data_IF_377208112862
#
_entry.id   IF_377208112862
#
_cell.length_a   1.000
_cell.length_b   1.000
_cell.length_c   1.000
_cell.angle_alpha   90.00
_cell.angle_beta   90.00
_cell.angle_gamma   90.00
#
_symmetry.space_group_name_H-M   'P 1'
#
loop_
_entity.id
_entity.type
_entity.pdbx_description
1 polymer ?
#
# COMPACT_ATOMS: atom_id res chain seq x y z
N UNK A 1 3.73 -10.66 13.82
CA UNK A 1 2.96 -9.73 14.18
C UNK A 1 3.02 -8.94 12.96
N UNK A 2 1.70 -8.46 12.13
CA UNK A 2 2.05 -7.12 11.08
C UNK A 2 2.78 -6.30 11.34
N UNK A 3 3.68 -6.20 10.39
CA UNK A 3 4.45 -4.71 10.62
C UNK A 3 4.10 -4.40 9.09
N UNK A 4 3.91 -3.12 8.78
CA UNK A 4 3.84 -2.41 7.77
C UNK A 4 4.88 -1.24 7.79
N UNK A 5 4.52 -1.14 6.09
CA UNK A 5 5.46 0.86 5.86
C UNK A 5 4.07 0.79 5.32
N UNK A 6 3.99 2.23 6.05
CA UNK A 6 2.88 3.08 5.02
C UNK A 6 3.43 4.01 4.35
N UNK A 7 3.40 4.44 3.17
CA UNK A 7 3.33 5.27 2.61
C UNK A 7 2.07 6.54 2.27
N UNK A 8 2.46 7.63 2.57
CA UNK A 8 1.09 8.75 2.81
C UNK A 8 1.74 9.47 1.36
N UNK A 9 1.15 10.00 0.94
CA UNK A 9 1.47 10.91 -0.57
C UNK A 9 0.25 11.80 -0.93
N UNK A 10 0.63 12.99 -0.35
CA UNK A 10 -0.79 14.51 -0.14
C UNK A 10 -0.05 14.94 -2.07
N UNK A 11 -1.04 14.86 -2.51
CA UNK A 11 -1.26 15.37 -3.84
C UNK A 11 -1.26 16.52 -4.09
N UNK A 12 -1.87 17.53 -2.53
CA UNK A 12 -1.67 19.24 -2.73
C UNK A 12 -0.42 19.40 -2.69
N UNK A 13 0.76 18.94 -2.00
CA UNK A 13 1.96 19.57 -1.51
C UNK A 13 2.89 18.74 -2.20
N UNK A 14 2.66 17.54 -3.03
CA UNK A 14 3.03 16.57 -3.90
C UNK A 14 4.64 16.23 -3.16
N UNK A 15 4.05 15.87 -1.89
CA UNK A 15 4.71 14.65 -1.51
C UNK A 15 4.52 13.98 -1.03
N UNK A 16 5.63 13.02 -0.32
CA UNK A 16 5.46 11.47 0.14
C UNK A 16 6.15 10.81 1.31
N UNK A 17 5.21 10.61 2.24
CA UNK A 17 6.61 10.07 3.84
C UNK A 17 6.11 9.06 4.18
N UNK A 18 6.92 8.33 4.67
CA UNK A 18 6.78 6.68 4.85
C UNK A 18 6.61 6.91 6.54
N UNK A 19 5.57 6.01 6.89
CA UNK A 19 5.70 5.92 8.70
C UNK A 19 5.56 4.06 8.56
N UNK A 20 6.44 3.92 10.00
CA UNK A 20 5.96 2.40 10.08
C UNK A 20 4.78 2.11 11.16
N UNK A 21 3.92 0.96 11.09
CA UNK A 21 3.01 1.21 11.62
C UNK A 21 3.03 -0.77 12.46
N UNK A 22 2.92 -0.85 13.52
CA UNK A 22 3.15 -1.98 14.48
C UNK A 22 2.10 -2.15 15.26
N UNK A 23 1.35 -3.42 15.15
CA UNK A 23 0.76 -3.91 17.02
C UNK A 23 -0.66 -3.62 15.93
N UNK A 24 -1.46 -2.72 17.57
CA UNK A 24 -2.38 -2.00 17.24
C UNK A 24 -3.11 -1.46 15.79
N UNK A 25 -2.34 -0.66 15.12
CA UNK A 25 -2.28 0.38 14.03
C UNK A 25 -1.80 -0.45 13.24
N UNK A 26 -1.52 -1.65 12.94
CA UNK A 26 -1.46 -2.11 11.67
C UNK A 26 -2.33 -3.12 11.74
N UNK A 27 -2.78 -3.64 12.83
CA UNK A 27 -4.37 -4.19 12.75
C UNK A 27 -5.17 -3.96 11.99
N UNK A 28 -5.35 -2.80 12.30
CA UNK A 28 -6.42 -1.56 11.72
C UNK A 28 -6.43 -1.50 10.01
N UNK A 29 -4.98 -1.85 9.48
CA UNK A 29 -5.48 -2.28 8.30
C UNK A 29 -5.49 -3.19 7.51
N UNK A 30 -5.08 -4.71 8.16
CA UNK A 30 -5.12 -5.70 7.89
C UNK A 30 -6.85 -6.27 7.84
N UNK A 31 -7.19 -6.54 6.48
CA UNK A 31 -8.16 -7.15 5.90
C UNK A 31 -8.91 -6.06 4.97
N UNK A 32 -8.37 -4.59 5.16
CA UNK A 32 -8.66 -3.38 4.16
C UNK A 32 -8.08 -4.14 2.49
N UNK A 33 -9.26 -3.43 1.63
CA UNK A 33 -8.63 -3.59 -0.20
C UNK A 33 -7.98 -2.56 -0.92
N UNK A 34 -7.81 -2.25 -1.55
CA UNK A 34 -7.18 -1.37 -2.28
C UNK A 34 -8.17 -0.80 -2.85
N UNK A 35 -8.42 0.41 -2.85
CA UNK A 35 -9.66 1.67 -2.88
C UNK A 35 -10.53 1.60 -1.70
N UNK A 36 -9.85 1.02 -0.55
CA UNK A 36 -11.25 1.31 0.60
C UNK A 36 -10.32 3.09 0.95
N UNK A 37 -10.81 3.51 1.58
CA UNK A 37 -11.00 4.74 2.74
C UNK A 37 -10.42 4.47 4.07
N UNK A 38 -9.58 4.87 4.81
CA UNK A 38 -9.23 4.38 6.20
C UNK A 38 -8.86 6.10 7.09
N UNK A 39 -9.23 6.06 8.26
CA UNK A 39 -9.13 6.67 9.01
C UNK A 39 -8.17 7.15 9.57
N UNK A 40 -7.06 8.28 9.10
CA UNK A 40 -6.02 8.36 9.58
C UNK A 40 -5.53 8.30 11.70
N UNK A 41 -6.71 8.57 11.88
CA UNK A 41 -6.50 9.23 13.74
C UNK A 41 -6.34 7.07 14.17
N UNK A 42 -6.96 5.83 13.13
CA UNK A 42 -6.82 4.70 13.50
C UNK A 42 -4.77 4.27 13.53
N UNK A 43 -4.52 5.26 12.20
CA UNK A 43 -3.16 4.75 12.57
C UNK A 43 -2.33 6.14 12.68
N UNK A 44 -2.72 6.77 13.58
CA UNK A 44 -2.03 8.22 14.88
C UNK A 44 -1.59 8.97 13.62
N UNK A 45 -2.13 9.24 12.30
CA UNK A 45 -1.57 10.50 11.82
C UNK A 45 -2.47 11.57 11.51
N UNK A 46 -3.73 11.59 12.65
CA UNK A 46 -4.26 13.12 12.94
C UNK A 46 -5.63 12.79 12.53
N UNK A 47 -6.42 14.04 12.03
CA UNK A 47 -7.26 14.00 11.25
C UNK A 47 -7.39 13.70 9.53
N UNK A 48 -7.17 13.18 9.14
CA UNK A 48 -7.28 12.71 7.70
C UNK A 48 -7.96 11.42 7.11
N UNK A 49 -8.33 11.10 6.05
CA UNK A 49 -8.52 10.26 5.32
C UNK A 49 -7.52 10.16 3.86
N UNK A 50 -7.73 8.29 4.65
CA UNK A 50 -6.47 8.26 3.46
C UNK A 50 -7.17 6.77 2.62
N UNK A 51 -6.55 6.72 1.23
CA UNK A 51 -6.89 5.83 0.57
C UNK A 51 -5.86 5.02 0.12
N UNK A 52 -6.28 3.64 0.09
CA UNK A 52 -5.16 2.66 -0.28
C UNK A 52 -5.56 2.71 -1.42
N UNK A 53 -3.97 2.76 -2.04
CA UNK A 53 -3.86 2.83 -3.58
C UNK A 53 -3.10 1.03 -4.27
N UNK A 54 -2.11 0.83 -3.30
CA UNK A 54 -1.65 -0.06 -3.33
C UNK A 54 -0.49 -0.64 -2.21
N UNK A 55 0.24 -1.53 -2.77
CA UNK A 55 1.38 -1.75 -1.76
C UNK A 55 2.31 -3.32 -2.23
N UNK A 56 3.04 -3.80 -1.62
CA UNK A 56 4.17 -4.94 -1.84
C UNK A 56 4.34 -5.94 -0.68
N UNK A 57 4.09 -7.43 -1.04
CA UNK A 57 4.25 -8.07 0.49
C UNK A 57 5.95 -8.00 0.52
N UNK A 58 6.82 -9.05 1.25
CA UNK A 58 7.66 -9.36 1.71
C UNK A 58 8.38 -9.46 1.05
N UNK A 59 8.43 -10.24 -0.33
CA UNK A 59 9.03 -10.77 -1.04
C UNK A 59 9.17 -9.62 -2.52
N UNK A 60 8.17 -8.92 -2.44
CA UNK A 60 8.28 -7.52 -3.52
C UNK A 60 7.71 -8.18 -4.01
N UNK A 61 6.12 -9.04 -4.07
CA UNK A 61 5.34 -9.19 -5.08
C UNK A 61 4.26 -8.26 -4.97
N UNK A 62 4.08 -7.51 -6.12
CA UNK A 62 2.78 -6.16 -5.91
C UNK A 62 1.24 -6.72 -5.80
N UNK A 63 0.89 -5.81 -5.50
CA UNK A 63 -1.24 -6.28 -5.07
C UNK A 63 -1.64 -5.66 -6.20
N UNK A 64 -2.67 -6.21 -6.66
CA UNK A 64 -3.27 -5.78 -7.60
C UNK A 64 -4.67 -5.33 -6.97
N UNK A 65 -5.54 -4.34 -7.87
CA UNK A 65 -6.73 -4.25 -7.41
C UNK A 65 -7.83 -5.29 -7.70
N UNK A 66 -7.57 -5.36 -8.61
CA UNK A 66 -8.35 -6.64 -9.72
C UNK A 66 -8.19 -8.07 -9.13
N UNK A 67 -7.37 -8.49 -8.42
CA UNK A 67 -7.14 -9.89 -7.80
C UNK A 67 -7.88 -9.62 -6.45
N UNK A 68 -8.85 -10.65 -6.56
CA UNK A 68 -9.48 -10.72 -5.22
C UNK A 68 -8.71 -11.49 -3.97
N UNK A 69 -8.98 -11.21 -2.68
CA UNK A 69 -8.26 -11.84 -1.83
C UNK A 69 -7.09 -11.62 -1.42
N UNK A 70 -6.62 -12.35 -0.44
CA UNK A 70 -4.91 -11.80 -0.09
C UNK A 70 -4.08 -12.56 -0.05
N UNK A 71 -4.44 -13.85 -0.84
CA UNK A 71 -3.26 -14.58 -1.51
C UNK A 71 -2.56 -14.37 -2.22
N UNK A 72 -1.26 -14.92 -2.82
CA UNK A 72 -0.77 -14.82 -4.00
C UNK A 72 -1.30 -15.86 -4.91
N UNK A 73 -0.91 -15.67 -6.44
CA UNK A 73 -1.73 -15.86 -7.58
C UNK A 73 -0.92 -15.63 -8.79
N UNK A 74 -1.14 -16.84 -9.17
CA UNK A 74 0.02 -15.96 -10.86
C UNK A 74 -1.53 -16.25 -12.02
N UNK A 75 -1.60 -15.03 -12.29
CA UNK A 75 -2.54 -14.20 -13.30
C UNK A 75 -1.99 -13.90 -14.41
N UNK A 76 -3.15 -13.98 -15.50
CA UNK A 76 -2.06 -13.52 -17.44
C UNK A 76 -2.41 -12.33 -16.96
N UNK A 77 -1.82 -11.36 -17.28
CA UNK A 77 -1.27 -10.17 -17.58
C UNK A 77 -1.26 -9.63 -18.93
N UNK A 78 -2.22 -8.43 -19.32
CA UNK A 78 -1.86 -8.02 -20.66
C UNK A 78 -1.20 -6.59 -20.28
N UNK A 79 -0.78 -5.80 -18.98
CA UNK A 79 -0.41 -4.88 -18.40
C UNK A 79 -1.01 -4.57 -17.04
N UNK A 80 -0.15 -3.25 -16.91
CA UNK A 80 -0.53 -2.73 -16.06
C UNK A 80 0.28 -3.12 -14.63
N UNK A 81 -0.22 -3.22 -13.09
CA UNK A 81 0.56 -3.27 -11.70
C UNK A 81 0.98 -5.06 -12.23
N UNK A 82 2.27 -5.16 -12.08
CA UNK A 82 2.87 -6.13 -11.77
C UNK A 82 3.53 -6.67 -13.00
N UNK A 83 3.15 -6.54 -14.59
CA UNK A 83 4.17 -6.22 -15.52
C UNK A 83 3.39 -5.30 -16.57
N UNK A 84 4.89 -5.19 -17.10
CA UNK A 84 5.07 -4.38 -18.24
C UNK A 84 5.14 -4.94 -19.47
N UNK A 85 4.28 -4.99 -20.76
CA UNK A 85 4.62 -5.66 -21.85
C UNK A 85 5.67 -5.18 -22.42
N UNK A 86 6.64 -5.87 -23.91
CA UNK A 86 7.50 -5.14 -24.49
C UNK A 86 6.72 -5.01 -25.82
N UNK A 87 5.89 -5.47 -26.42
CA UNK A 87 5.42 -5.41 -27.70
C UNK A 87 3.92 -5.04 -27.02
N UNK A 88 2.63 -4.62 -28.27
CA UNK A 88 1.54 -4.85 -28.16
C UNK A 88 0.91 -6.43 -28.62
N UNK A 89 0.06 -6.19 -27.30
CA UNK A 89 -0.57 -7.88 -27.51
C UNK A 89 0.22 -8.52 -26.60
N UNK A 90 1.11 -8.28 -26.09
CA UNK A 90 1.92 -9.39 -25.53
C UNK A 90 1.71 -9.34 -24.35
N UNK A 91 1.12 -11.03 -23.51
CA UNK A 91 0.88 -11.13 -21.99
C UNK A 91 1.41 -12.29 -21.52
N UNK A 92 1.42 -12.50 -20.51
CA UNK A 92 2.63 -13.02 -19.58
C UNK A 92 1.50 -13.80 -18.15
N UNK A 93 1.99 -14.59 -18.07
CA UNK A 93 1.18 -15.21 -16.59
C UNK A 93 2.42 -14.17 -15.27
N UNK A 94 1.97 -13.45 -14.40
CA UNK A 94 2.54 -13.33 -13.27
C UNK A 94 2.47 -13.30 -11.99
N UNK A 95 3.54 -13.56 -10.73
CA UNK A 95 3.17 -13.81 -9.99
C UNK A 95 2.43 -12.19 -9.00
N UNK A 96 1.13 -12.25 -8.54
CA UNK A 96 1.11 -10.96 -8.04
C UNK A 96 -0.03 -11.48 -6.76
N UNK A 97 -0.09 -10.54 -6.03
CA UNK A 97 -0.84 -10.83 -4.56
C UNK A 97 -2.30 -9.95 -4.59
N UNK A 98 -3.70 -10.66 -4.49
CA UNK A 98 -4.77 -9.74 -4.08
C UNK A 98 -4.90 -8.54 -3.56
N UNK A 99 -5.99 -7.69 -3.71
CA UNK A 99 -6.22 -6.60 -3.14
C UNK A 99 -6.45 -6.29 -1.50
N UNK A 100 -6.39 -7.42 -0.81
CA UNK A 100 -6.70 -7.50 0.56
C UNK A 100 -5.24 -7.40 1.07
N UNK A 101 -4.97 -6.85 2.22
CA UNK A 101 -3.81 -6.16 3.00
C UNK A 101 -3.83 -7.59 3.92
N UNK A 102 -2.75 -8.40 4.31
CA UNK A 102 -2.72 -9.36 5.38
C UNK A 102 -1.40 -9.27 6.05
N UNK A 103 -1.16 -10.04 6.96
CA UNK A 103 -0.18 -9.64 7.70
C UNK A 103 1.48 -10.05 6.90
N UNK A 104 2.03 -10.11 5.66
CA UNK A 104 2.62 -10.69 4.75
C UNK A 104 2.65 -9.68 3.67
N UNK A 105 2.12 -8.57 4.27
CA UNK A 105 2.09 -7.32 3.24
C UNK A 105 3.16 -6.55 4.19
N UNK A 106 4.04 -5.86 3.68
CA UNK A 106 4.92 -5.01 3.57
C UNK A 106 5.16 -3.84 3.40
N UNK A 107 4.55 -3.29 2.72
CA UNK A 107 4.47 -2.04 1.81
C UNK A 107 2.83 -1.54 1.80
N UNK A 108 2.66 -0.70 2.16
CA UNK A 108 1.34 -0.26 2.03
C UNK A 108 1.44 1.58 1.51
N UNK A 109 0.64 1.65 0.02
CA UNK A 109 1.13 3.01 -0.91
C UNK A 109 -0.80 3.37 -0.55
N UNK A 110 -0.40 4.69 0.27
CA UNK A 110 -2.02 5.47 0.17
C UNK A 110 -2.03 6.98 0.03
N UNK A 111 -3.10 7.16 -0.39
CA UNK A 111 -3.11 8.98 -0.71
C UNK A 111 -3.96 9.57 0.29
N UNK A 112 -3.84 10.78 0.29
CA UNK A 112 -4.84 11.49 0.84
C UNK A 112 -6.16 12.06 0.55
N UNK A 113 -7.18 11.90 0.47
CA UNK A 113 -8.48 12.46 0.61
C UNK A 113 -9.14 13.66 0.86
N UNK A 114 -8.65 13.06 2.20
CA UNK A 114 -9.17 14.70 2.66
C UNK A 114 -8.40 14.80 4.26
N UNK A 115 -8.33 16.13 4.64
CA UNK A 115 -7.70 16.59 5.22
C UNK A 115 -5.69 16.71 5.21
N UNK A 116 -4.98 16.78 6.48
CA UNK A 116 -4.10 17.49 6.17
C UNK A 116 -3.23 16.58 7.20
N UNK A 117 -1.97 15.95 6.84
CA UNK A 117 -2.15 14.62 7.50
C UNK A 117 -0.72 14.93 8.10
N UNK A 118 -0.51 14.59 9.73
CA UNK A 118 0.58 14.85 10.60
C UNK A 118 1.31 13.60 10.54
N UNK A 119 2.46 13.45 10.34
CA UNK A 119 3.34 12.17 10.02
C UNK A 119 4.26 12.26 11.40
N UNK A 120 4.14 11.62 12.15
CA UNK A 120 5.25 11.65 13.21
C UNK A 120 6.52 11.50 12.64
N UNK A 121 7.27 12.58 12.89
CA UNK A 121 8.76 12.41 12.13
C UNK A 121 9.42 11.56 12.44
N UNK A 122 9.65 11.01 11.72
CA UNK A 122 10.77 9.40 12.04
C UNK A 122 11.78 9.91 11.57
N UNK A 123 12.46 10.37 12.25
CA UNK A 123 13.14 10.92 11.83
C UNK A 123 14.48 10.43 11.20
N UNK A 124 14.37 10.72 10.99
CA UNK A 124 15.23 10.47 10.88
C UNK A 124 15.76 9.87 9.62
N UNK A 125 15.77 8.69 10.32
CA UNK A 125 15.82 8.05 10.04
C UNK A 125 15.85 7.51 8.90
N UNK A 126 15.12 7.66 8.81
CA UNK A 126 15.00 7.60 7.97
C UNK A 126 15.95 8.52 6.85
N UNK A 127 16.07 9.31 6.92
CA UNK A 127 16.76 10.35 6.58
C UNK A 127 18.03 9.45 6.45
N UNK A 128 18.75 9.13 7.27
CA UNK A 128 19.84 9.05 6.75
C UNK A 128 19.86 7.96 5.55
N UNK A 129 20.24 8.16 5.58
CA UNK A 129 20.54 7.99 4.00
C UNK A 129 20.54 8.02 4.37
#
# INVERSE_FOLDING_TARGET
MAKFQLIVSDPKSKMSKAASLEGTKAQALVGKSIGEEVDGKLLGLGNVKLKITGGTDKDGVPMRFDIQGAARKRAMLSGGVGYKPLSDGERQRRLVRGRTISDDTLQINSVIVSGVAVVPEAPKEAAKK
#
